data_IF_409374622201
#
_entry.id   IF_409374622201
#
_cell.length_a   1.000
_cell.length_b   1.000
_cell.length_c   1.000
_cell.angle_alpha   90.00
_cell.angle_beta   90.00
_cell.angle_gamma   90.00
#
_symmetry.space_group_name_H-M   'P 1'
#
loop_
_entity.id
_entity.type
_entity.pdbx_description
1 polymer ?
#
# COMPACT_ATOMS: atom_id res chain seq x y z
N UNK A 1 2.42 -2.17 -40.01
CA UNK A 1 2.42 -1.78 -38.61
C UNK A 1 2.11 -2.78 -37.77
N UNK A 2 2.68 -3.93 -37.11
CA UNK A 2 1.82 -4.70 -36.28
C UNK A 2 1.24 -4.05 -35.09
N UNK A 3 0.15 -4.13 -34.43
CA UNK A 3 -0.48 -3.45 -33.49
C UNK A 3 -0.16 -4.14 -32.18
N UNK A 4 0.78 -3.28 -31.18
CA UNK A 4 1.29 -4.19 -30.31
C UNK A 4 -0.01 -3.45 -29.20
N UNK A 5 0.02 -4.73 -28.41
CA UNK A 5 -1.25 -4.52 -27.36
C UNK A 5 -0.62 -3.74 -26.38
N UNK A 6 -1.37 -2.78 -25.97
CA UNK A 6 -0.65 -1.57 -25.06
C UNK A 6 -1.03 -2.43 -23.70
N UNK A 7 0.44 -2.26 -22.69
CA UNK A 7 0.19 -2.22 -21.74
C UNK A 7 -0.35 -1.41 -20.37
N UNK A 8 -1.54 -1.93 -19.81
CA UNK A 8 -2.51 -1.42 -18.92
C UNK A 8 -2.09 -1.63 -17.46
N UNK A 9 -1.88 -0.76 -16.85
CA UNK A 9 -1.48 -0.56 -15.36
C UNK A 9 -2.79 0.31 -14.28
N UNK A 10 -3.13 -0.57 -13.63
CA UNK A 10 -4.42 0.10 -12.55
C UNK A 10 -3.70 0.17 -11.35
N UNK A 11 -3.46 1.41 -10.75
CA UNK A 11 -3.06 1.80 -9.34
C UNK A 11 -3.92 2.37 -8.43
N UNK A 12 -4.16 1.67 -7.66
CA UNK A 12 -5.13 1.78 -6.16
C UNK A 12 -3.79 3.07 -4.94
N UNK A 13 -4.73 4.06 -4.47
CA UNK A 13 -3.76 4.46 -3.50
C UNK A 13 -4.12 4.35 -2.23
N UNK A 14 -3.00 4.72 -1.16
CA UNK A 14 -3.71 3.89 0.22
C UNK A 14 -4.81 4.93 0.77
N UNK A 15 -5.58 4.56 1.57
CA UNK A 15 -6.26 5.40 2.87
C UNK A 15 -7.31 4.16 3.63
N UNK A 16 -6.55 2.73 3.78
CA UNK A 16 -7.01 1.90 5.03
C UNK A 16 -8.16 1.54 4.43
N UNK A 17 -9.52 1.34 5.05
CA UNK A 17 -10.80 0.73 5.01
C UNK A 17 -11.41 1.52 3.91
N UNK A 18 -11.35 2.98 3.78
CA UNK A 18 -11.82 3.58 2.67
C UNK A 18 -11.51 3.05 1.08
N UNK A 19 -9.97 3.12 1.11
CA UNK A 19 -9.25 2.72 -0.38
C UNK A 19 -9.62 1.37 -0.41
N UNK A 20 -9.84 0.48 0.37
CA UNK A 20 -10.07 -1.09 0.48
C UNK A 20 -11.57 -1.42 -0.52
N UNK A 21 -12.10 -0.33 0.20
CA UNK A 21 -13.93 -0.73 0.06
C UNK A 21 -13.81 -0.21 -1.72
N UNK A 22 -13.59 1.12 -1.53
CA UNK A 22 -13.71 1.77 -3.25
C UNK A 22 -12.81 0.96 -4.22
N UNK A 23 -12.02 0.72 -4.19
CA UNK A 23 -10.93 -0.15 -4.72
C UNK A 23 -11.89 -1.59 -5.16
N UNK A 24 -12.40 -1.99 -3.99
CA UNK A 24 -13.22 -3.38 -4.62
C UNK A 24 -14.21 -3.18 -5.28
N UNK A 25 -15.12 -1.52 -5.18
CA UNK A 25 -15.99 -1.21 -6.13
C UNK A 25 -15.78 -0.76 -7.66
N UNK A 26 -14.46 -0.27 -7.47
CA UNK A 26 -14.00 0.15 -8.82
C UNK A 26 -13.30 -0.93 -10.19
N UNK A 27 -13.00 -2.31 -9.00
CA UNK A 27 -12.73 -3.57 -9.19
C UNK A 27 -13.78 -4.22 -10.60
N UNK A 28 -15.40 -4.32 -9.10
CA UNK A 28 -16.66 -4.56 -9.83
C UNK A 28 -16.64 -4.14 -11.19
N UNK A 29 -16.42 -2.56 -11.22
CA UNK A 29 -17.14 -1.77 -12.51
C UNK A 29 -16.07 -2.08 -13.58
N UNK A 30 -14.89 -2.38 -13.17
CA UNK A 30 -14.09 -3.08 -14.46
C UNK A 30 -14.20 -4.31 -14.79
N UNK A 31 -14.69 -5.59 -13.95
CA UNK A 31 -15.33 -6.28 -14.93
C UNK A 31 -16.39 -6.55 -15.04
N UNK A 32 -17.67 -5.84 -14.71
CA UNK A 32 -18.52 -5.55 -15.74
C UNK A 32 -18.08 -4.75 -16.85
N UNK A 33 -17.71 -3.78 -16.51
CA UNK A 33 -17.38 -3.16 -18.26
C UNK A 33 -16.41 -4.37 -19.33
N UNK A 34 -15.87 -5.09 -18.79
CA UNK A 34 -14.72 -6.14 -19.17
C UNK A 34 -13.02 -5.82 -19.42
N UNK A 35 -13.02 -4.54 -18.70
CA UNK A 35 -11.83 -4.10 -18.73
C UNK A 35 -10.67 -4.78 -17.86
N UNK A 36 -10.96 -5.19 -17.25
CA UNK A 36 -9.97 -5.60 -16.16
C UNK A 36 -9.70 -7.17 -16.59
N UNK A 37 -9.59 -7.88 -17.60
CA UNK A 37 -8.92 -8.52 -18.87
C UNK A 37 -7.81 -7.79 -19.97
N UNK A 38 -8.16 -6.47 -19.55
CA UNK A 38 -6.99 -6.02 -20.06
C UNK A 38 -6.11 -4.89 -19.75
N UNK A 39 -5.87 -5.27 -18.18
CA UNK A 39 -5.49 -5.05 -17.54
C UNK A 39 -4.22 -5.65 -17.03
N UNK A 40 -2.81 -5.30 -17.28
CA UNK A 40 -1.31 -6.00 -17.35
C UNK A 40 -0.92 -5.83 -16.00
N UNK A 41 -1.04 -4.86 -15.11
CA UNK A 41 -0.74 -4.55 -13.48
C UNK A 41 -1.27 -3.94 -12.81
N UNK A 42 -1.82 -4.95 -11.62
CA UNK A 42 -2.66 -4.35 -10.69
C UNK A 42 -1.69 -3.92 -9.59
N UNK A 43 -1.44 -2.62 -8.85
CA UNK A 43 -0.77 -2.10 -8.15
C UNK A 43 -1.84 -1.39 -7.46
N UNK A 44 -1.23 -1.75 -5.85
CA UNK A 44 -1.87 -1.38 -4.77
C UNK A 44 -1.44 -1.04 -3.35
N UNK A 45 -1.37 -0.13 -2.50
CA UNK A 45 -1.03 -0.75 -1.28
C UNK A 45 -1.63 -1.81 -0.81
N UNK A 46 -1.35 -2.85 -0.23
CA UNK A 46 -2.05 -4.06 -0.42
C UNK A 46 -3.05 -4.13 0.24
N UNK A 47 -4.04 -3.64 -0.93
CA UNK A 47 -5.48 -3.78 -0.30
C UNK A 47 -6.03 -5.34 0.26
N UNK A 48 -6.87 -5.46 1.62
CA UNK A 48 -7.10 -6.89 2.37
C UNK A 48 -8.44 -7.25 1.18
N UNK A 49 -8.27 -7.67 -0.15
CA UNK A 49 -8.89 -8.06 -1.09
C UNK A 49 -9.20 -9.29 -0.85
N UNK A 50 -8.42 -10.26 0.45
CA UNK A 50 -9.05 -11.85 0.85
C UNK A 50 -10.01 -11.16 1.79
N UNK A 51 -11.30 -11.14 1.40
CA UNK A 51 -12.52 -11.05 1.85
C UNK A 51 -12.41 -12.75 1.85
N UNK A 52 -12.29 -12.97 2.81
CA UNK A 52 -13.35 -14.57 3.86
C UNK A 52 -12.43 -15.50 3.66
N UNK A 53 -11.20 -16.22 3.17
CA UNK A 53 -10.43 -17.36 3.24
C UNK A 53 -9.61 -17.56 4.23
N UNK A 54 -10.60 -18.27 5.47
CA UNK A 54 -9.80 -18.25 6.80
C UNK A 54 -8.67 -18.86 7.07
N UNK A 55 -7.50 -18.66 5.73
CA UNK A 55 -6.29 -19.72 6.46
C UNK A 55 -4.85 -18.53 6.73
N UNK A 56 -4.85 -19.30 8.10
CA UNK A 56 -3.96 -18.07 8.78
C UNK A 56 -2.41 -17.95 8.55
N UNK A 57 -2.24 -19.16 6.72
CA UNK A 57 -1.21 -19.68 6.46
C UNK A 57 -0.90 -19.10 4.94
N UNK A 58 -1.83 -18.18 4.43
CA UNK A 58 -1.83 -17.71 2.73
C UNK A 58 -0.13 -17.00 2.68
N UNK A 59 0.57 -17.34 1.76
CA UNK A 59 1.95 -16.38 1.83
C UNK A 59 1.57 -16.26 -0.19
N UNK A 60 2.60 -14.78 0.23
CA UNK A 60 2.74 -13.97 -1.14
C UNK A 60 3.16 -15.01 -2.47
N UNK A 61 3.56 -15.64 -2.22
CA UNK A 61 4.47 -16.44 -3.07
C UNK A 61 3.36 -17.71 -3.89
N UNK A 62 2.24 -17.91 -2.68
CA UNK A 62 0.94 -18.66 -3.32
C UNK A 62 0.46 -18.27 -4.45
N UNK A 63 0.05 -16.53 -4.54
CA UNK A 63 -0.39 -15.77 -5.50
C UNK A 63 0.43 -16.04 -7.20
N UNK A 64 1.38 -16.73 -7.12
CA UNK A 64 1.79 -17.41 -8.30
C UNK A 64 0.99 -18.01 -9.28
N UNK A 65 -0.24 -19.28 -8.22
CA UNK A 65 -1.09 -19.81 -8.90
C UNK A 65 -1.92 -18.93 -9.68
N UNK A 66 -2.37 -17.86 -9.47
CA UNK A 66 -3.19 -17.07 -9.86
C UNK A 66 -2.65 -16.27 -11.24
N UNK A 67 -1.38 -16.00 -11.37
CA UNK A 67 -1.10 -15.27 -12.01
C UNK A 67 -0.04 -16.28 -13.58
N UNK A 68 0.29 -17.09 -12.88
CA UNK A 68 0.99 -18.22 -14.01
C UNK A 68 0.77 -18.45 -15.88
N UNK A 69 -0.95 -18.34 -15.99
CA UNK A 69 -1.37 -18.42 -16.93
C UNK A 69 -1.92 -16.96 -17.41
N UNK A 70 -2.06 -16.02 -16.82
CA UNK A 70 -2.04 -14.35 -17.52
C UNK A 70 -3.54 -13.92 -17.43
N UNK A 71 -4.36 -15.15 -16.86
CA UNK A 71 -5.84 -14.82 -16.62
C UNK A 71 -5.80 -13.69 -15.53
N UNK A 72 -4.90 -13.51 -14.84
CA UNK A 72 -5.34 -12.08 -13.74
C UNK A 72 -4.31 -11.46 -14.10
N UNK A 73 -5.10 -9.83 -13.69
CA UNK A 73 -3.44 -8.64 -13.64
C UNK A 73 -2.29 -9.55 -12.83
N UNK A 74 -1.18 -9.13 -12.99
CA UNK A 74 -0.15 -9.30 -12.33
C UNK A 74 -0.29 -8.03 -10.74
N UNK A 75 0.10 -8.61 -9.81
CA UNK A 75 0.01 -8.08 -8.78
C UNK A 75 1.24 -7.29 -8.16
N UNK A 76 1.32 -5.81 -7.68
CA UNK A 76 2.64 -5.44 -7.62
C UNK A 76 2.52 -4.65 -6.34
N UNK A 77 2.72 -4.86 -5.46
CA UNK A 77 3.29 -3.83 -4.15
C UNK A 77 4.43 -3.25 -3.11
N UNK A 78 4.29 -2.25 -3.00
CA UNK A 78 5.24 -1.44 -2.55
C UNK A 78 5.35 -1.54 -1.47
N UNK A 79 6.38 -1.00 -0.57
CA UNK A 79 6.97 -0.69 0.89
C UNK A 79 8.49 0.62 0.36
N UNK A 80 8.71 0.96 1.23
CA UNK A 80 9.45 2.14 1.15
C UNK A 80 10.74 1.71 2.07
N UNK A 81 12.19 1.84 1.90
CA UNK A 81 13.10 1.96 2.89
C UNK A 81 12.79 3.19 4.08
N UNK A 82 12.71 2.75 5.05
CA UNK A 82 12.66 3.47 6.37
C UNK A 82 13.87 4.56 6.69
N UNK A 83 15.53 3.70 6.40
CA UNK A 83 16.75 4.70 6.62
C UNK A 83 16.70 5.69 5.71
N UNK A 84 16.11 5.23 4.23
CA UNK A 84 16.03 6.43 3.28
C UNK A 84 14.89 7.37 3.69
N UNK A 85 13.88 7.16 4.17
CA UNK A 85 13.00 8.00 4.27
C UNK A 85 13.03 8.74 5.72
N UNK A 86 14.14 8.64 6.61
CA UNK A 86 14.66 9.31 7.63
C UNK A 86 15.83 10.29 7.06
N UNK A 87 16.45 9.65 6.48
CA UNK A 87 17.67 10.64 5.96
C UNK A 87 17.53 11.60 5.06
N UNK A 88 16.71 11.33 4.44
CA UNK A 88 16.45 13.16 3.32
C UNK A 88 15.17 12.57 2.63
N UNK A 89 14.36 13.00 3.07
CA UNK A 89 12.85 12.97 2.74
C UNK A 89 12.51 14.27 1.32
N UNK A 90 13.50 15.30 0.99
CA UNK A 90 13.69 16.41 0.15
C UNK A 90 13.80 15.68 -1.36
N UNK A 91 14.91 14.66 -1.38
CA UNK A 91 15.16 14.40 -2.64
C UNK A 91 14.38 13.00 -3.67
N UNK A 92 13.55 12.95 -2.85
CA UNK A 92 12.65 12.01 -3.59
C UNK A 92 13.30 10.79 -4.26
N UNK A 93 14.53 10.25 -3.65
CA UNK A 93 15.56 9.13 -4.47
C UNK A 93 14.93 7.84 -4.70
N UNK A 94 15.24 7.62 -5.78
CA UNK A 94 14.76 6.26 -6.66
C UNK A 94 14.96 4.89 -5.25
N UNK A 95 15.99 4.69 -4.78
CA UNK A 95 16.35 3.81 -3.76
C UNK A 95 15.42 3.82 -2.63
N UNK A 96 14.51 4.73 -2.72
CA UNK A 96 13.73 4.06 -1.68
C UNK A 96 12.86 2.91 -1.38
N UNK A 97 12.31 2.93 -2.62
CA UNK A 97 11.52 1.87 -3.00
C UNK A 97 11.70 0.45 -3.15
N UNK A 98 10.89 -0.11 -2.52
CA UNK A 98 11.21 -1.21 -2.59
C UNK A 98 9.42 -2.14 -2.86
N UNK A 99 10.09 -3.87 -3.72
CA UNK A 99 8.70 -4.03 -4.72
C UNK A 99 8.74 -5.56 -4.36
N UNK A 100 7.32 -5.18 -4.30
CA UNK A 100 6.93 -7.14 -4.00
C UNK A 100 5.84 -7.43 -5.08
N UNK A 101 6.31 -8.62 -5.51
CA UNK A 101 5.64 -9.54 -6.58
C UNK A 101 5.71 -11.04 -5.53
N UNK A 102 4.43 -11.96 -6.54
CA UNK A 102 4.21 -13.48 -6.27
C UNK A 102 5.73 -14.14 -6.75
N UNK A 103 6.67 -13.31 -7.51
CA UNK A 103 7.79 -14.25 -7.70
C UNK A 103 9.01 -13.52 -7.02
N UNK A 104 9.00 -12.27 -7.00
CA UNK A 104 10.36 -11.81 -6.69
C UNK A 104 10.09 -10.41 -5.59
N UNK A 105 11.31 -9.84 -4.76
CA UNK A 105 10.77 -8.62 -4.04
C UNK A 105 11.87 -8.13 -3.78
N UNK A 106 12.41 -7.01 -4.15
CA UNK A 106 13.94 -6.32 -4.11
C UNK A 106 13.42 -4.41 -4.22
N UNK A 107 14.56 -4.30 -4.28
CA UNK A 107 15.02 -2.78 -4.37
C UNK A 107 14.85 -2.70 -6.18
N UNK A 108 14.47 -1.68 -7.35
CA UNK A 108 14.07 -1.63 -8.44
C UNK A 108 15.18 -0.69 -8.48
N UNK A 109 16.01 0.06 -8.03
CA UNK A 109 16.72 1.45 -8.41
C UNK A 109 18.64 0.23 -8.64
N UNK A 110 18.60 -0.77 -8.05
CA UNK A 110 19.71 -1.75 -7.32
C UNK A 110 19.88 -2.65 -8.87
N UNK A 111 18.55 -3.04 -9.30
CA UNK A 111 18.40 -4.23 -10.30
C UNK A 111 18.40 -5.40 -9.60
N UNK A 112 18.37 -5.84 -7.60
CA UNK A 112 18.41 -6.57 -6.94
C UNK A 112 17.40 -7.35 -6.54
N UNK A 113 17.38 -7.97 -6.78
CA UNK A 113 16.13 -8.86 -6.09
C UNK A 113 16.02 -10.26 -5.69
N UNK A 114 15.29 -10.58 -5.08
CA UNK A 114 15.46 -12.42 -4.50
C UNK A 114 14.09 -12.76 -4.71
N UNK A 115 14.18 -14.22 -4.65
CA UNK A 115 12.55 -14.91 -4.64
C UNK A 115 12.01 -14.53 -3.44
N UNK A 116 10.40 -14.05 -3.69
CA UNK A 116 9.45 -14.08 -2.34
C UNK A 116 9.54 -14.91 -1.33
N UNK A 117 9.61 -16.22 -1.64
CA UNK A 117 9.45 -17.32 -0.65
C UNK A 117 10.72 -17.43 0.42
N UNK A 118 12.43 -16.61 -0.08
CA UNK A 118 13.16 -16.24 0.59
C UNK A 118 13.45 -14.47 1.12
N UNK A 119 12.26 -14.21 1.45
CA UNK A 119 12.26 -13.03 1.58
C UNK A 119 12.52 -13.07 3.07
N UNK A 120 13.35 -12.29 3.76
CA UNK A 120 13.65 -12.44 5.10
C UNK A 120 14.70 -13.09 5.61
N UNK A 121 15.45 -13.79 4.46
CA UNK A 121 16.49 -14.94 4.88
C UNK A 121 17.77 -14.43 5.32
N UNK A 122 18.90 -15.04 5.78
CA UNK A 122 19.98 -14.09 5.72
C UNK A 122 20.66 -14.25 4.77
N UNK A 123 21.35 -13.64 4.11
CA UNK A 123 22.26 -14.13 2.89
C UNK A 123 24.16 -13.28 3.37
N UNK A 124 24.55 -13.72 2.54
CA UNK A 124 26.18 -13.24 2.85
C UNK A 124 27.01 -13.41 1.43
N UNK A 125 27.05 -12.28 0.70
CA UNK A 125 27.44 -12.12 -0.80
C UNK A 125 25.66 -12.72 -1.56
N UNK A 126 26.38 -13.40 -2.40
CA UNK A 126 25.27 -14.21 -3.32
C UNK A 126 24.97 -15.52 -2.75
N UNK A 127 25.54 -15.65 -1.79
CA UNK A 127 24.78 -16.77 -1.28
C UNK A 127 23.82 -17.48 0.48
N UNK A 128 22.86 -17.59 0.21
CA UNK A 128 22.12 -17.76 1.57
C UNK A 128 22.99 -18.73 2.32
N UNK A 129 23.04 -18.09 3.81
CA UNK A 129 23.42 -18.63 4.73
C UNK A 129 22.48 -19.20 5.61
N UNK A 130 21.26 -18.22 5.82
CA UNK A 130 20.26 -19.29 6.73
C UNK A 130 18.91 -18.69 6.49
N UNK A 131 17.80 -19.64 6.10
CA UNK A 131 16.84 -19.69 5.35
C UNK A 131 15.66 -19.33 6.63
N UNK A 132 15.27 -18.61 6.25
CA UNK A 132 13.99 -17.69 7.40
C UNK A 132 12.70 -18.31 6.20
N UNK A 133 11.63 -18.78 6.86
CA UNK A 133 10.25 -19.17 6.47
C UNK A 133 9.72 -18.01 5.43
N UNK A 134 9.27 -17.19 4.58
CA UNK A 134 8.18 -16.20 4.35
C UNK A 134 7.18 -15.84 5.04
N UNK A 135 7.36 -14.88 5.47
CA UNK A 135 6.08 -14.39 6.33
C UNK A 135 4.71 -14.49 5.85
N UNK A 136 3.74 -14.61 6.73
CA UNK A 136 2.17 -14.69 5.84
C UNK A 136 1.83 -13.22 5.17
N UNK A 137 1.10 -13.31 4.47
CA UNK A 137 0.70 -12.15 3.50
C UNK A 137 0.23 -11.48 4.16
N UNK A 138 -0.63 -11.43 5.24
CA UNK A 138 -0.89 -11.03 6.12
C UNK A 138 -0.15 -9.99 7.07
N UNK A 139 0.87 -10.35 7.62
CA UNK A 139 2.05 -9.84 8.04
C UNK A 139 2.90 -8.75 7.26
N UNK A 140 2.75 -8.87 6.24
CA UNK A 140 2.89 -7.91 4.91
C UNK A 140 2.54 -7.14 4.63
N UNK A 141 0.95 -7.39 5.13
CA UNK A 141 -0.36 -6.34 4.66
C UNK A 141 -0.28 -5.30 5.90
N UNK A 142 0.04 -6.23 7.01
CA UNK A 142 -0.01 -5.82 8.20
C UNK A 142 1.50 -4.59 8.57
N UNK A 143 2.36 -4.66 7.54
CA UNK A 143 3.73 -4.01 7.51
C UNK A 143 3.01 -2.71 6.60
N UNK A 144 2.49 -3.29 5.77
CA UNK A 144 2.56 -2.13 4.22
C UNK A 144 1.32 -1.20 4.38
N UNK A 145 0.09 -1.18 5.45
CA UNK A 145 -0.99 -0.75 5.78
C UNK A 145 -1.23 0.11 6.65
N UNK A 146 0.01 0.08 7.47
CA UNK A 146 -0.60 0.80 9.19
C UNK A 146 0.56 2.16 9.24
N UNK A 147 -0.25 2.85 8.81
CA UNK A 147 -0.43 4.47 9.18
C UNK A 147 -0.98 4.51 9.90
N UNK A 148 -1.98 3.79 10.68
CA UNK A 148 -3.13 3.91 12.05
C UNK A 148 -2.48 4.36 13.29
N UNK A 149 -1.29 3.46 13.81
CA UNK A 149 -0.26 3.30 14.83
C UNK A 149 0.91 4.34 15.03
N UNK A 150 0.87 4.76 13.63
CA UNK A 150 1.87 6.10 13.84
C UNK A 150 2.17 7.56 14.29
N UNK A 151 1.16 7.29 15.30
CA UNK A 151 1.01 8.39 16.22
C UNK A 151 1.71 8.62 17.45
N UNK A 152 1.66 7.59 18.30
CA UNK A 152 2.26 7.83 19.64
C UNK A 152 3.18 8.47 19.55
N UNK A 153 4.68 7.91 19.52
CA UNK A 153 5.77 8.34 19.13
C UNK A 153 6.48 8.97 18.88
N UNK A 154 5.93 9.60 17.12
CA UNK A 154 6.22 10.61 16.70
C UNK A 154 5.84 11.40 16.64
N UNK A 155 3.93 11.88 16.92
CA UNK A 155 3.79 13.04 17.83
C UNK A 155 4.06 13.45 18.68
N UNK A 156 4.89 13.04 19.31
CA UNK A 156 5.37 13.07 21.08
C UNK A 156 6.46 14.09 20.76
N UNK A 157 7.43 13.72 19.88
CA UNK A 157 8.72 14.00 19.68
C UNK A 157 9.09 15.15 18.71
N UNK A 158 7.84 15.97 17.88
CA UNK A 158 7.84 16.39 16.21
C UNK A 158 7.09 17.62 16.15
N UNK A 159 7.34 18.99 16.80
CA UNK A 159 6.98 20.18 16.03
C UNK A 159 5.90 20.14 14.81
N UNK A 160 5.31 18.85 14.37
CA UNK A 160 4.43 18.51 12.73
C UNK A 160 2.92 18.69 13.07
N UNK A 161 2.87 19.08 12.22
CA UNK A 161 1.27 19.71 11.60
C UNK A 161 1.13 18.20 10.57
N UNK A 162 0.27 16.93 10.88
CA UNK A 162 0.02 16.42 9.85
C UNK A 162 -1.27 16.51 9.12
N UNK A 163 -1.19 16.83 8.15
CA UNK A 163 -2.44 17.31 7.61
C UNK A 163 -3.26 16.47 7.46
N UNK A 164 -4.62 16.21 8.02
CA UNK A 164 -6.01 14.82 8.10
C UNK A 164 -6.06 14.98 9.45
N UNK A 165 -5.35 16.00 10.59
CA UNK A 165 -5.52 16.06 12.00
C UNK A 165 -6.79 15.64 12.59
N UNK A 166 -8.08 16.61 11.40
CA UNK A 166 -9.16 16.71 11.83
C UNK A 166 -10.40 15.92 11.91
N UNK A 167 -9.43 14.38 11.66
CA UNK A 167 -10.43 12.87 12.14
C UNK A 167 -9.89 12.36 12.90
N UNK A 168 -8.66 13.25 14.13
CA UNK A 168 -8.22 12.65 14.71
C UNK A 168 -9.25 12.81 16.36
N UNK A 169 -9.98 13.91 16.59
CA UNK A 169 -10.63 13.67 17.82
C UNK A 169 -12.26 12.66 17.57
N UNK A 170 -12.88 12.30 16.08
CA UNK A 170 -13.81 11.33 15.60
C UNK A 170 -12.85 9.99 15.87
N UNK A 171 -12.06 9.53 15.42
CA UNK A 171 -11.12 8.25 15.80
C UNK A 171 -10.83 8.19 17.04
N UNK A 172 -10.13 9.31 17.98
CA UNK A 172 -10.69 9.33 19.10
C UNK A 172 -11.63 9.25 20.24
N UNK A 173 -12.40 9.44 19.78
CA UNK A 173 -14.22 10.03 20.18
C UNK A 173 -14.30 8.41 19.91
N UNK A 174 -14.41 7.51 18.93
CA UNK A 174 -14.73 6.22 18.23
C UNK A 174 -13.63 5.49 19.49
N UNK A 175 -12.60 5.61 19.33
CA UNK A 175 -11.48 4.61 20.12
C UNK A 175 -11.83 4.94 21.75
N UNK A 176 -11.82 6.08 21.97
CA UNK A 176 -12.31 6.57 23.42
C UNK A 176 -13.17 5.96 23.74
N UNK A 177 -14.65 6.10 22.96
CA UNK A 177 -16.06 4.96 22.94
C UNK A 177 -16.07 3.47 23.02
N UNK A 178 -14.98 2.80 22.37
CA UNK A 178 -14.73 1.52 22.11
C UNK A 178 -13.84 0.83 24.03
N UNK A 179 -12.73 2.10 24.18
CA UNK A 179 -12.13 1.70 25.45
C UNK A 179 -13.21 2.12 26.17
N UNK A 180 -14.16 2.64 26.15
CA UNK A 180 -15.34 2.89 27.40
C UNK A 180 -16.17 1.97 27.93
N UNK A 181 -17.03 1.46 26.22
CA UNK A 181 -17.08 0.18 26.38
C UNK A 181 -16.73 -1.17 26.95
N UNK A 182 -15.35 -1.08 26.14
CA UNK A 182 -14.14 -2.14 26.75
C UNK A 182 -13.86 -2.04 28.35
N UNK A 183 -13.77 -1.09 28.80
CA UNK A 183 -13.32 -0.74 30.09
C UNK A 183 -14.32 -1.34 31.02
N UNK A 184 -15.70 -1.47 30.57
CA UNK A 184 -16.94 -2.08 31.38
C UNK A 184 -16.77 -3.85 31.38
N UNK A 185 -15.52 -4.16 30.51
CA UNK A 185 -15.61 -6.13 30.15
C UNK A 185 -14.51 -6.40 30.68
N UNK A 186 -13.95 -5.91 32.18
CA UNK A 186 -12.58 -7.05 32.57
C UNK A 186 -11.29 -6.91 31.91
N UNK A 187 -10.75 -7.83 32.70
CA UNK A 187 -8.80 -7.76 32.74
C UNK A 187 -8.39 -7.58 31.44
N UNK A 188 -9.15 -8.07 30.35
CA UNK A 188 -8.95 -8.55 28.70
C UNK A 188 -8.19 -7.05 28.31
N UNK A 189 -8.92 -5.82 28.85
CA UNK A 189 -8.68 -4.58 28.08
C UNK A 189 -6.74 -3.97 28.72
N UNK A 190 -6.88 -4.36 30.14
CA UNK A 190 -5.45 -4.46 30.38
C UNK A 190 -4.08 -5.10 29.73
N UNK A 191 -4.98 -6.18 29.53
CA UNK A 191 -3.79 -7.18 29.20
C UNK A 191 -3.40 -6.85 27.62
N UNK A 192 -4.59 -6.68 26.76
CA UNK A 192 -4.77 -5.88 25.66
C UNK A 192 -3.38 -4.74 25.26
N UNK A 193 -4.02 -3.72 26.50
CA UNK A 193 -3.56 -2.64 26.16
C UNK A 193 -1.62 -2.50 26.86
N UNK A 194 -1.12 -3.90 27.89
CA UNK A 194 0.02 -4.43 28.24
C UNK A 194 1.08 -4.83 27.50
N UNK A 195 0.23 -5.97 26.76
CA UNK A 195 0.55 -6.41 25.31
C UNK A 195 0.75 -5.37 24.22
N UNK A 196 -0.19 -4.90 24.13
CA UNK A 196 0.19 -3.68 23.00
C UNK A 196 1.49 -2.63 22.85
N UNK A 197 1.25 -2.66 24.40
CA UNK A 197 2.89 -1.58 25.05
C UNK A 197 4.07 -2.63 25.18
N UNK A 198 4.29 -3.41 25.24
CA UNK A 198 5.37 -4.92 25.52
C UNK A 198 5.56 -4.83 23.98
N UNK A 199 4.31 -5.15 23.15
CA UNK A 199 5.35 -5.06 22.04
C UNK A 199 5.52 -3.79 21.15
N UNK A 200 5.23 -2.91 21.41
CA UNK A 200 5.53 -1.46 20.76
C UNK A 200 6.76 -1.16 21.35
N UNK A 201 7.33 -1.27 22.69
CA UNK A 201 8.77 -1.58 23.46
C UNK A 201 9.75 -2.22 22.95
N UNK A 202 9.51 -3.51 22.37
CA UNK A 202 10.31 -4.78 21.80
C UNK A 202 10.21 -4.53 20.40
N UNK A 203 9.61 -3.62 19.45
CA UNK A 203 8.88 -3.79 17.96
C UNK A 203 10.15 -3.33 17.19
N UNK A 204 10.53 -3.71 16.37
CA UNK A 204 11.46 -3.44 14.91
C UNK A 204 10.36 -3.62 14.20
N UNK A 205 9.53 -3.45 13.63
CA UNK A 205 8.49 -3.30 12.75
C UNK A 205 9.24 -3.19 11.19
N UNK A 206 9.12 -3.61 9.92
CA UNK A 206 9.25 -4.15 9.18
C UNK A 206 10.96 -4.44 8.90
N UNK A 207 11.66 -4.69 9.76
CA UNK A 207 13.07 -5.06 9.85
C UNK A 207 13.68 -6.32 9.71
N UNK A 208 13.97 -6.64 8.52
CA UNK A 208 14.21 -8.35 7.29
C UNK A 208 15.88 -8.26 7.73
N UNK A 209 16.54 -9.02 7.48
CA UNK A 209 17.67 -9.93 7.02
C UNK A 209 18.07 -8.73 5.37
N UNK A 210 19.07 -8.30 5.15
CA UNK A 210 19.14 -7.88 4.10
C UNK A 210 19.77 -8.31 2.99
N UNK A 211 19.30 -8.93 2.10
CA UNK A 211 19.92 -9.39 0.90
C UNK A 211 21.06 -9.42 0.40
N UNK A 212 21.17 -7.35 0.14
CA UNK A 212 22.04 -6.91 -0.20
C UNK A 212 23.62 -6.76 0.88
N UNK A 213 23.32 -7.35 1.87
CA UNK A 213 24.30 -7.33 2.54
C UNK A 213 26.01 -7.74 2.07
N UNK A 214 27.17 -7.08 2.58
CA UNK A 214 28.17 -7.27 1.77
C UNK A 214 28.30 -7.22 0.04
N UNK A 215 27.54 -7.14 -0.88
CA UNK A 215 27.22 -7.32 -2.23
C UNK A 215 27.47 -5.71 -2.86
N UNK A 216 26.77 -4.67 -1.91
CA UNK A 216 26.18 -3.37 -2.65
C UNK A 216 27.59 -2.28 -1.88
N UNK A 217 28.63 -1.59 -2.49
CA UNK A 217 29.43 -0.37 -1.93
C UNK A 217 28.60 0.57 -2.17
N UNK A 218 27.43 1.26 -1.57
CA UNK A 218 26.13 1.77 -1.48
C UNK A 218 25.26 1.42 -0.29
N UNK A 219 25.05 2.88 0.59
CA UNK A 219 24.84 2.83 1.78
C UNK A 219 24.05 1.35 2.29
N UNK A 220 23.39 0.64 1.79
CA UNK A 220 22.16 -0.12 1.29
C UNK A 220 22.84 -1.57 2.32
N UNK A 221 24.23 -1.88 1.46
CA UNK A 221 24.80 -3.14 1.57
C UNK A 221 25.93 -3.41 2.77
N UNK A 222 26.03 -2.23 3.48
CA UNK A 222 26.46 -1.77 4.95
C UNK A 222 25.99 -2.28 6.07
N UNK A 223 24.01 -2.14 5.87
CA UNK A 223 23.76 -2.91 6.94
C UNK A 223 23.06 -4.23 6.78
N UNK A 224 23.17 -4.89 7.91
CA UNK A 224 23.00 -6.28 7.66
C UNK A 224 21.20 -6.62 7.72
N UNK A 225 20.56 -5.06 8.25
CA UNK A 225 18.98 -5.39 7.75
C UNK A 225 18.74 -4.39 7.23
N UNK A 226 17.32 -4.36 6.71
CA UNK A 226 16.81 -3.68 5.62
C UNK A 226 14.81 -3.38 6.88
N UNK A 227 14.73 -1.78 7.00
CA UNK A 227 13.46 -1.64 7.60
C UNK A 227 12.58 -1.40 6.85
N UNK A 228 11.47 -2.23 6.02
CA UNK A 228 10.51 -1.70 5.28
C UNK A 228 8.94 -0.87 6.30
N UNK A 229 8.60 0.05 5.56
CA UNK A 229 7.30 1.06 6.03
C UNK A 229 6.53 0.96 4.88
N UNK A 230 4.93 1.20 4.79
CA UNK A 230 4.11 1.81 4.14
C UNK A 230 4.48 3.60 3.18
N UNK A 231 4.85 2.56 1.78
CA UNK A 231 4.57 3.52 0.75
C UNK A 231 3.28 4.68 0.79
N UNK A 232 2.51 4.91 1.45
CA UNK A 232 1.91 6.05 1.81
C UNK A 232 2.49 7.18 2.45
N UNK A 233 3.54 6.63 3.24
CA UNK A 233 4.30 7.63 3.69
C UNK A 233 5.14 8.53 2.90
N UNK A 234 5.39 8.63 1.58
CA UNK A 234 6.10 9.03 0.12
C UNK A 234 4.58 9.34 -0.52
N UNK A 235 4.57 8.86 -1.90
CA UNK A 235 3.80 8.59 -2.58
C UNK A 235 2.36 7.56 -2.48
N UNK A 236 1.65 8.04 -1.69
CA UNK A 236 0.24 7.35 -1.45
C UNK A 236 -0.54 6.31 -3.17
N UNK A 237 0.35 6.34 -3.81
CA UNK A 237 0.27 5.22 -4.96
C UNK A 237 1.50 4.35 -5.68
N UNK A 238 1.53 3.63 -6.31
CA UNK A 238 2.73 2.46 -6.67
C UNK A 238 3.41 3.53 -7.65
N UNK A 239 3.31 4.74 -8.33
CA UNK A 239 3.46 5.07 -9.67
C UNK A 239 4.82 5.14 -9.59
N UNK A 240 5.95 5.12 -8.67
CA UNK A 240 7.41 4.93 -9.18
C UNK A 240 7.66 3.45 -9.47
N UNK A 241 7.13 2.57 -9.11
CA UNK A 241 7.30 0.86 -9.51
C UNK A 241 6.76 0.89 -10.95
N UNK A 242 5.10 1.35 -11.52
CA UNK A 242 4.99 1.37 -12.72
C UNK A 242 5.93 2.43 -13.70
N UNK A 243 6.53 3.29 -13.55
CA UNK A 243 7.17 4.40 -14.47
C UNK A 243 8.75 3.74 -14.68
N UNK A 244 8.89 2.84 -14.36
CA UNK A 244 10.28 1.56 -14.75
C UNK A 244 9.98 1.47 -16.21
N UNK A 245 11.12 1.95 -16.75
CA UNK A 245 11.40 1.52 -18.21
C UNK A 245 11.00 0.07 -18.98
N UNK A 246 11.47 -0.71 -17.92
CA UNK A 246 11.14 -2.02 -17.92
C UNK A 246 9.96 -2.51 -18.25
N UNK A 247 8.89 -1.62 -17.87
CA UNK A 247 7.48 -2.29 -17.50
C UNK A 247 6.79 -1.90 -18.74
N UNK A 248 7.67 -0.88 -19.75
CA UNK A 248 6.82 -0.15 -20.80
C UNK A 248 5.34 -0.09 -20.69
N UNK A 249 4.79 0.64 -19.49
CA UNK A 249 3.53 0.88 -19.43
C UNK A 249 3.44 1.92 -20.17
N UNK A 250 1.88 1.63 -20.70
CA UNK A 250 1.54 2.38 -22.31
C UNK A 250 -0.03 3.51 -20.99
N UNK A 251 -0.86 2.82 -20.57
CA UNK A 251 -1.84 3.58 -19.86
C UNK A 251 -1.66 2.92 -18.40
N UNK A 252 -1.78 4.39 -17.43
CA UNK A 252 -1.99 4.02 -16.24
C UNK A 252 -3.58 4.38 -16.08
N UNK A 253 -4.03 3.50 -14.97
CA UNK A 253 -5.54 4.15 -14.60
C UNK A 253 -5.57 4.25 -12.96
N UNK A 254 -5.35 5.69 -12.67
CA UNK A 254 -5.07 5.97 -11.17
C UNK A 254 -6.14 5.90 -10.89
N UNK A 255 -6.64 5.11 -9.59
CA UNK A 255 -7.66 5.39 -8.82
C UNK A 255 -7.18 6.14 -7.45
N UNK A 256 -7.75 7.12 -7.06
CA UNK A 256 -7.11 8.08 -5.78
C UNK A 256 -8.08 8.39 -5.03
N UNK A 257 -7.64 7.52 -3.67
CA UNK A 257 -8.58 7.17 -2.27
C UNK A 257 -8.26 8.05 -1.34
N UNK A 258 -7.32 9.25 -1.34
CA UNK A 258 -6.63 10.42 -0.34
C UNK A 258 -7.65 10.93 -0.08
N UNK A 259 -7.40 11.60 1.47
CA UNK A 259 -8.29 12.39 1.93
C UNK A 259 -7.79 13.78 1.77
N UNK A 260 -9.26 14.62 1.69
CA UNK A 260 -8.87 15.78 1.07
C UNK A 260 -8.68 16.58 -0.30
N UNK A 261 -7.38 16.30 -0.44
CA UNK A 261 -6.61 16.72 -1.81
C UNK A 261 -7.15 15.13 -3.27
N UNK A 262 -7.96 15.87 -4.02
CA UNK A 262 -8.00 14.98 -5.11
C UNK A 262 -7.03 15.04 -5.84
N UNK A 263 -5.93 15.35 -6.33
CA UNK A 263 -4.75 14.91 -7.00
C UNK A 263 -3.54 15.29 -6.54
N UNK A 264 -3.66 14.62 -4.66
CA UNK A 264 -2.25 14.23 -4.44
C UNK A 264 -1.11 13.32 -4.78
N UNK A 265 -1.91 12.25 -5.24
CA UNK A 265 -1.22 11.25 -5.67
C UNK A 265 -0.75 11.64 -6.90
N UNK A 266 -0.77 12.04 -7.56
CA UNK A 266 -0.96 13.01 -9.32
C UNK A 266 0.07 13.66 -9.03
N UNK A 267 0.02 14.94 -7.93
CA UNK A 267 1.07 15.66 -7.89
C UNK A 267 2.41 15.45 -7.53
N UNK A 268 2.07 14.57 -6.38
CA UNK A 268 3.48 13.70 -6.07
C UNK A 268 4.02 12.97 -7.05
N UNK A 269 3.64 12.46 -7.61
CA UNK A 269 4.20 11.84 -8.76
C UNK A 269 4.46 12.45 -10.09
N UNK A 270 4.04 13.57 -10.42
CA UNK A 270 4.61 14.45 -11.14
C UNK A 270 6.43 15.03 -10.94
N UNK A 271 6.08 15.58 -9.72
CA UNK A 271 7.21 15.79 -9.14
C UNK A 271 8.36 14.38 -9.38
N UNK A 272 7.97 13.07 -8.70
CA UNK A 272 8.61 12.67 -8.14
C UNK A 272 9.41 12.12 -9.78
N UNK A 273 8.70 11.86 -10.85
CA UNK A 273 9.03 11.86 -12.41
C UNK A 273 9.90 13.08 -12.58
N UNK A 274 9.62 14.20 -12.25
CA UNK A 274 10.60 15.39 -12.63
C UNK A 274 11.88 15.31 -11.92
N UNK A 275 11.82 14.84 -10.69
CA UNK A 275 13.40 14.73 -10.13
C UNK A 275 13.97 13.37 -10.94
N UNK A 276 13.57 12.45 -10.82
CA UNK A 276 14.48 11.21 -11.30
C UNK A 276 13.98 11.17 -13.15
N UNK A 277 13.71 12.25 -13.76
CA UNK A 277 14.02 12.13 -14.86
C UNK A 277 12.90 10.97 -16.04
N UNK A 278 11.91 10.70 -15.51
CA UNK A 278 11.39 10.10 -16.05
C UNK A 278 10.40 10.15 -16.57
N UNK A 279 9.42 9.31 -18.00
CA UNK A 279 8.48 9.99 -18.60
C UNK A 279 7.18 10.38 -18.05
N UNK A 280 6.95 11.31 -17.90
CA UNK A 280 5.36 11.55 -17.55
C UNK A 280 4.44 12.53 -17.57
N UNK A 281 3.57 12.25 -18.20
CA UNK A 281 2.51 13.50 -19.51
C UNK A 281 2.53 14.90 -18.59
N UNK A 282 2.13 16.12 -19.22
CA UNK A 282 2.35 17.38 -18.46
C UNK A 282 0.73 17.16 -17.85
N UNK A 283 0.98 17.54 -16.64
CA UNK A 283 -0.18 17.24 -15.59
C UNK A 283 -0.65 18.76 -15.37
N UNK A 284 -1.98 19.14 -15.91
CA UNK A 284 -2.52 20.92 -15.61
C UNK A 284 -3.69 20.29 -14.22
N UNK A 285 -3.42 20.90 -13.60
CA UNK A 285 -4.92 20.85 -12.38
C UNK A 285 -5.60 21.95 -12.41
N UNK A 286 -6.61 21.67 -12.79
CA UNK A 286 -8.02 22.64 -12.61
C UNK A 286 -8.50 22.35 -11.24
N UNK A 287 -8.62 23.51 -10.62
CA UNK A 287 -9.86 23.55 -8.95
C UNK A 287 -10.69 23.10 -9.28
N UNK A 288 -11.52 22.95 -10.52
CA UNK A 288 -12.28 22.19 -10.38
C UNK A 288 -12.75 21.10 -10.46
N UNK A 289 -14.13 20.17 -9.85
CA UNK A 289 -14.30 18.92 -9.31
C UNK A 289 -14.68 18.31 -10.59
N UNK A 290 -13.97 17.26 -11.04
CA UNK A 290 -14.10 16.54 -11.99
C UNK A 290 -14.86 15.97 -12.17
N UNK A 291 -16.13 15.65 -13.40
CA UNK A 291 -16.68 14.82 -13.72
C UNK A 291 -17.00 13.43 -13.30
N UNK A 292 -16.02 12.87 -13.78
CA UNK A 292 -15.67 11.16 -13.33
C UNK A 292 -13.66 10.80 -13.43
N UNK A 293 -13.41 11.30 -14.25
CA UNK A 293 -11.82 10.99 -14.32
C UNK A 293 -10.96 12.21 -15.39
N UNK A 294 -9.83 12.13 -14.95
CA UNK A 294 -9.34 13.26 -15.48
C UNK A 294 -8.30 12.20 -16.62
N UNK A 295 -7.98 12.96 -17.60
CA UNK A 295 -7.10 12.19 -18.98
C UNK A 295 -5.56 12.75 -19.15
N UNK A 296 -4.39 12.67 -19.17
CA UNK A 296 -3.20 13.48 -19.29
C UNK A 296 -2.76 12.47 -19.88
N UNK A 297 -2.08 13.32 -21.73
CA UNK A 297 -1.48 12.08 -22.46
C UNK A 297 -0.49 13.14 -22.87
N UNK A 298 0.74 12.35 -23.46
CA UNK A 298 1.46 13.06 -24.42
C UNK A 298 1.93 11.93 -24.62
N UNK A 299 2.75 12.08 -26.74
CA UNK A 299 3.30 11.16 -27.61
C UNK A 299 4.03 9.98 -26.38
N UNK A 300 5.29 10.72 -26.09
CA UNK A 300 6.36 9.95 -25.36
C UNK A 300 5.85 9.79 -23.96
N UNK A 301 5.23 9.61 -23.62
CA UNK A 301 4.50 9.70 -22.25
C UNK A 301 3.72 8.35 -21.93
N UNK A 302 3.18 7.25 -20.93
CA UNK A 302 2.00 6.76 -20.76
C UNK A 302 1.08 7.84 -20.72
N UNK A 303 -0.43 7.47 -20.93
CA UNK A 303 -1.55 7.88 -20.92
C UNK A 303 -2.01 7.81 -19.49
N UNK A 304 -2.37 8.94 -18.75
CA UNK A 304 -2.78 8.67 -17.27
C UNK A 304 -4.13 8.80 -17.33
N UNK A 305 -5.16 8.22 -16.91
CA UNK A 305 -6.21 7.96 -16.44
C UNK A 305 -6.46 8.44 -15.16
N UNK A 306 -6.70 9.59 -14.34
CA UNK A 306 -6.79 9.80 -13.08
C UNK A 306 -8.13 9.60 -12.71
N UNK A 307 -8.53 9.23 -11.82
CA UNK A 307 -10.18 8.85 -10.91
C UNK A 307 -10.13 8.98 -9.38
N UNK A 308 -10.20 10.49 -9.26
CA UNK A 308 -10.40 10.48 -7.50
C UNK A 308 -11.40 10.04 -7.35
N UNK A 309 -11.92 9.50 -5.92
CA UNK A 309 -12.93 8.93 -5.50
C UNK A 309 -14.23 10.09 -5.29
N UNK A 310 -13.96 11.25 -5.05
CA UNK A 310 -14.64 12.45 -5.22
C UNK A 310 -15.05 13.08 -6.20
N UNK A 311 -15.80 13.04 -6.65
CA UNK A 311 -15.90 14.15 -8.01
C UNK A 311 -17.43 14.34 -8.57
N UNK A 312 -17.56 15.10 -8.89
CA UNK A 312 -18.94 15.50 -9.31
C UNK A 312 -20.51 14.89 -9.75
N UNK A 313 -19.69 13.50 -10.51
CA UNK A 313 -21.02 12.61 -10.31
C UNK A 313 -21.68 11.91 -9.14
N UNK A 314 -20.27 11.56 -8.00
CA UNK A 314 -20.81 11.16 -7.10
C UNK A 314 -20.11 12.09 -5.73
N UNK A 315 -20.47 13.14 -5.86
CA UNK A 315 -20.39 14.38 -4.86
C UNK A 315 -21.50 14.27 -3.72
N UNK A 316 -22.75 13.67 -4.21
CA UNK A 316 -24.12 13.55 -3.51
C UNK A 316 -23.96 12.32 -2.64
N UNK A 317 -22.90 11.60 -3.13
CA UNK A 317 -22.96 9.46 -2.27
C UNK A 317 -22.02 9.55 -1.36
N UNK A 318 -21.47 10.98 -0.80
CA UNK A 318 -20.54 10.51 0.21
C UNK A 318 -21.54 10.32 1.71
N UNK A 319 -22.23 10.59 1.88
CA UNK A 319 -23.16 10.21 2.75
C UNK A 319 -23.14 8.56 2.41
N UNK A 320 -23.53 7.89 1.63
CA UNK A 320 -23.93 6.45 1.52
C UNK A 320 -22.19 5.97 1.61
N UNK A 321 -21.28 6.13 1.50
CA UNK A 321 -20.09 5.68 1.63
C UNK A 321 -19.56 5.87 3.12
N UNK A 322 -19.90 6.94 3.74
CA UNK A 322 -19.71 6.30 4.88
C UNK A 322 -20.84 5.76 5.93
N UNK A 323 -21.71 5.25 5.26
CA UNK A 323 -23.09 4.02 5.63
C UNK A 323 -21.81 3.00 5.06
N UNK A 324 -21.42 2.97 4.31
CA UNK A 324 -21.17 1.38 4.07
C UNK A 324 -19.54 1.01 4.69
N UNK A 325 -19.11 2.02 5.09
CA UNK A 325 -18.26 1.73 5.74
C UNK A 325 -18.06 1.48 7.16
N UNK A 326 -19.21 2.35 7.90
CA UNK A 326 -19.71 2.00 8.95
C UNK A 326 -20.40 0.31 9.19
N UNK A 327 -21.42 0.14 8.49
CA UNK A 327 -21.97 -1.12 8.27
C UNK A 327 -21.50 -2.29 8.01
N UNK A 328 -20.05 -2.22 7.27
CA UNK A 328 -19.06 -3.11 7.28
C UNK A 328 -17.95 -3.15 8.62
N UNK A 329 -17.33 -2.10 9.19
CA UNK A 329 -17.08 -2.32 10.69
C UNK A 329 -18.04 -2.89 11.46
N UNK A 330 -19.33 -2.56 11.31
CA UNK A 330 -20.34 -3.48 12.16
C UNK A 330 -20.19 -4.91 12.18
N UNK A 331 -20.53 -5.08 10.45
CA UNK A 331 -20.24 -6.50 10.39
C UNK A 331 -18.93 -7.67 11.31
N UNK A 332 -17.42 -6.24 10.61
CA UNK A 332 -16.41 -6.91 11.03
C UNK A 332 -16.69 -7.27 12.64
N UNK A 333 -16.87 -6.27 13.51
CA UNK A 333 -16.91 -6.65 14.80
C UNK A 333 -17.87 -7.68 15.34
N UNK A 334 -19.12 -8.07 14.87
CA UNK A 334 -19.61 -9.36 14.98
C UNK A 334 -19.33 -10.34 14.33
N UNK A 335 -18.16 -10.32 13.68
CA UNK A 335 -17.56 -11.84 13.04
C UNK A 335 -16.93 -12.13 14.54
N UNK A 336 -15.60 -10.94 14.69
CA UNK A 336 -14.78 -10.84 16.04
C UNK A 336 -15.82 -11.16 16.80
N UNK A 337 -16.51 -11.16 16.89
CA UNK A 337 -17.48 -11.36 18.88
C UNK A 337 -17.59 -12.91 18.48
N UNK A 338 -18.19 -13.53 17.37
CA UNK A 338 -18.47 -14.97 16.81
C UNK A 338 -17.49 -15.37 17.06
N UNK A 339 -16.49 -15.44 16.51
CA UNK A 339 -15.15 -16.34 16.30
C UNK A 339 -14.51 -16.06 17.93
N UNK A 340 -14.91 -15.15 18.84
CA UNK A 340 -14.12 -15.30 20.49
C UNK A 340 -14.61 -15.90 21.16
N UNK A 341 -16.14 -16.33 20.76
CA UNK A 341 -16.94 -17.40 21.32
C UNK A 341 -16.79 -18.20 20.97
N UNK A 342 -16.80 -18.95 19.75
CA UNK A 342 -16.06 -19.96 19.32
C UNK A 342 -14.78 -20.50 20.00
N UNK A 343 -13.96 -19.59 20.21
CA UNK A 343 -12.67 -20.05 20.89
C UNK A 343 -12.76 -20.32 22.06
N UNK A 344 -13.93 -20.21 23.36
CA UNK A 344 -14.44 -20.20 24.42
C UNK A 344 -15.31 -21.42 24.78
N UNK A 345 -15.48 -22.09 23.57
CA UNK A 345 -15.86 -23.57 23.73
C UNK A 345 -15.07 -24.24 23.50
#
# INVERSE_FOLDING_TARGET
>A
SGLSVPTVAVLGSGGGLRAMISFLGSMSGFLEAGLLDCVTYLCGVIIKSHVYLQEHNQKLSKQQEAVKNGHNPYPVYAAINKEYFDCDKKNKHPEIWFEFTPYECGFPSYGAFVETKMFGSKFEGSEMKEYHPEPSVYLLQGKMSFCLECPFPMALKSKYKVPGMECIPRALSLFAKHVYLNFFLGTQFFHMVAKTAEVLTRWKFGTKFNYLYHQDPKHVGHNPFVSLVDAGLEINTAYPLMLRAERKVDVIISLDFSEGDLFETLVHATDYAKVNCLPFPPVNINNMLPTDCCVYSDPATPTVIHMPLANSANANGKEKLSYVIMYYLKLRLQNVKKSSEAMSL
#
